data_IF_082409217652
#
_entry.id   IF_082409217652
#
_cell.length_a   1.000
_cell.length_b   1.000
_cell.length_c   1.000
_cell.angle_alpha   90.00
_cell.angle_beta   90.00
_cell.angle_gamma   90.00
#
_symmetry.space_group_name_H-M   'P 1'
#
loop_
_entity.id
_entity.type
_entity.pdbx_description
1 polymer ?
#
# COMPACT_ATOMS: atom_id res chain seq x y z
N UNK A 1 -4.70 18.78 -20.86
CA UNK A 1 -5.36 17.42 -20.77
C UNK A 1 -6.81 17.36 -21.06
N UNK A 2 -7.41 16.38 -20.83
CA UNK A 2 -8.88 16.39 -21.45
C UNK A 2 -9.36 16.41 -19.71
N UNK A 3 -8.43 16.55 -18.80
CA UNK A 3 -8.51 16.60 -17.46
C UNK A 3 -8.70 18.13 -17.20
N UNK A 4 -8.54 18.99 -17.76
CA UNK A 4 -8.09 20.46 -17.70
C UNK A 4 -9.18 21.20 -18.17
N UNK A 5 -9.79 20.31 -19.40
CA UNK A 5 -11.15 21.17 -19.70
C UNK A 5 -12.50 20.80 -18.53
N UNK A 6 -12.28 19.99 -17.45
CA UNK A 6 -13.45 19.42 -16.71
C UNK A 6 -13.25 20.30 -15.88
N UNK A 7 -11.97 21.45 -15.19
CA UNK A 7 -11.45 22.24 -14.22
C UNK A 7 -11.86 21.06 -12.97
N UNK A 8 -11.31 19.64 -12.99
CA UNK A 8 -11.46 18.92 -11.91
C UNK A 8 -10.32 19.10 -10.87
N UNK A 9 -10.54 19.81 -9.53
CA UNK A 9 -9.90 20.06 -8.65
C UNK A 9 -9.81 18.65 -7.47
N UNK A 10 -10.52 18.00 -7.47
CA UNK A 10 -10.38 17.08 -6.58
C UNK A 10 -11.70 17.21 -5.43
N UNK A 11 -12.94 17.97 -6.05
CA UNK A 11 -13.89 18.32 -4.89
C UNK A 11 -13.42 19.54 -4.24
N UNK A 12 -12.27 19.88 -4.79
CA UNK A 12 -11.55 21.64 -4.00
C UNK A 12 -10.96 21.11 -2.87
N UNK A 13 -10.78 19.64 -2.45
CA UNK A 13 -9.53 18.91 -2.10
C UNK A 13 -8.19 18.94 -2.45
N UNK A 14 -7.27 19.90 -1.18
CA UNK A 14 -6.03 19.70 -1.91
C UNK A 14 -5.20 18.76 -2.42
N UNK A 15 -4.28 18.97 -3.49
CA UNK A 15 -3.53 17.90 -3.96
C UNK A 15 -2.55 16.90 -2.72
N UNK A 16 -1.97 17.64 -1.67
CA UNK A 16 -1.79 17.15 -0.48
C UNK A 16 -3.02 16.29 0.51
N UNK A 17 -4.00 16.86 0.70
CA UNK A 17 -4.83 16.12 1.26
C UNK A 17 -5.35 14.75 -0.01
N UNK A 18 -5.43 14.98 -0.75
CA UNK A 18 -6.19 13.66 -2.09
C UNK A 18 -5.36 13.14 -1.78
N UNK A 19 -3.55 13.04 -2.23
CA UNK A 19 -2.97 12.06 -1.65
C UNK A 19 -2.74 11.19 -0.67
N UNK A 20 -3.07 11.86 0.38
CA UNK A 20 -2.79 11.38 1.91
C UNK A 20 -4.21 10.03 1.81
N UNK A 21 -5.45 10.94 1.22
CA UNK A 21 -6.58 10.15 1.70
C UNK A 21 -6.71 8.69 0.31
N UNK A 22 -6.02 9.19 -0.86
CA UNK A 22 -5.63 7.98 -1.18
C UNK A 22 -4.75 6.60 -1.23
N UNK A 23 -3.68 7.35 -0.07
CA UNK A 23 -3.07 6.57 0.47
C UNK A 23 -3.70 5.59 1.72
N UNK A 24 -4.34 5.86 2.21
CA UNK A 24 -5.20 5.48 3.53
C UNK A 24 -5.96 4.86 2.57
N UNK A 25 -6.70 4.81 1.44
CA UNK A 25 -7.79 4.19 0.90
C UNK A 25 -7.10 2.93 0.23
N UNK A 26 -5.51 2.88 -0.49
CA UNK A 26 -5.13 1.83 -0.86
C UNK A 26 -4.57 1.13 0.44
N UNK A 27 -3.96 1.48 1.12
CA UNK A 27 -3.63 0.95 2.16
C UNK A 27 -4.26 0.34 3.39
N UNK A 28 -5.95 0.66 3.12
CA UNK A 28 -6.79 -0.79 3.80
C UNK A 28 -7.44 -1.80 2.99
N UNK A 29 -7.33 -1.32 1.66
CA UNK A 29 -7.63 -2.34 0.35
C UNK A 29 -6.25 -3.91 0.33
N UNK A 30 -5.00 -3.06 0.48
CA UNK A 30 -3.89 -3.82 0.61
C UNK A 30 -3.56 -5.05 1.83
N UNK A 31 -3.96 -4.20 3.09
CA UNK A 31 -4.06 -4.73 4.52
C UNK A 31 -5.15 -5.84 4.00
N UNK A 32 -6.56 -5.67 3.52
CA UNK A 32 -7.73 -6.73 3.67
C UNK A 32 -7.20 -7.79 2.69
N UNK A 33 -6.71 -7.38 1.45
CA UNK A 33 -6.57 -8.48 0.35
C UNK A 33 -5.35 -9.64 0.91
N UNK A 34 -3.82 -8.82 1.68
CA UNK A 34 -2.56 -9.23 2.12
C UNK A 34 -2.94 -10.62 3.03
N UNK A 35 -4.19 -9.76 3.79
CA UNK A 35 -4.43 -10.67 4.91
C UNK A 35 -5.51 -11.98 4.97
N UNK A 36 -6.45 -11.56 4.18
CA UNK A 36 -7.51 -12.44 3.95
C UNK A 36 -7.12 -13.78 2.84
N UNK A 37 -6.16 -13.16 1.66
CA UNK A 37 -5.68 -14.32 0.90
C UNK A 37 -3.94 -14.57 1.39
N UNK A 38 -3.78 -14.49 2.04
CA UNK A 38 -2.19 -14.76 2.75
C UNK A 38 -1.07 -14.43 1.38
N UNK A 39 -1.82 -13.50 0.51
CA UNK A 39 -0.87 -13.57 -0.95
C UNK A 39 0.09 -12.34 -0.35
N UNK A 40 1.18 -13.01 -0.62
CA UNK A 40 2.63 -12.15 -0.19
C UNK A 40 3.54 -11.25 -1.10
N UNK A 41 3.02 -11.95 -2.21
CA UNK A 41 3.30 -11.82 -3.52
C UNK A 41 2.46 -9.92 -4.26
N UNK A 42 0.81 -10.02 -3.31
CA UNK A 42 0.66 -8.93 -3.38
C UNK A 42 1.09 -7.85 -2.55
N UNK A 43 1.14 -8.02 -1.48
CA UNK A 43 1.97 -7.15 -0.33
C UNK A 43 3.35 -6.76 -0.76
N UNK A 44 4.37 -7.49 -1.69
CA UNK A 44 5.33 -6.94 -2.09
C UNK A 44 5.30 -5.75 -3.14
N UNK A 45 4.20 -5.97 -3.96
CA UNK A 45 4.02 -5.31 -4.91
C UNK A 45 3.42 -3.89 -4.27
N UNK A 46 2.85 -3.78 -3.12
CA UNK A 46 2.38 -2.48 -2.56
C UNK A 46 3.42 -1.52 -1.79
N UNK A 47 4.17 -2.62 -0.85
CA UNK A 47 5.30 -1.91 -0.23
C UNK A 47 6.35 -1.44 -1.63
N UNK A 48 6.34 -1.90 -2.58
CA UNK A 48 7.50 -1.46 -3.60
C UNK A 48 6.55 -0.36 -4.23
N UNK A 49 5.57 0.21 -4.54
CA UNK A 49 4.53 1.08 -4.60
C UNK A 49 4.94 2.38 -3.89
N UNK A 50 4.41 1.96 -2.91
CA UNK A 50 4.81 2.91 -1.24
C UNK A 50 5.84 3.66 -1.38
N UNK A 51 7.40 2.49 -1.45
CA UNK A 51 8.30 3.08 -1.55
C UNK A 51 8.42 3.82 -2.79
N UNK A 52 8.04 4.10 -4.03
CA UNK A 52 7.99 4.68 -5.12
C UNK A 52 7.41 6.05 -4.95
N UNK A 53 6.47 6.38 -4.17
CA UNK A 53 5.63 7.29 -4.45
C UNK A 53 6.53 7.81 -3.07
N UNK A 54 7.05 7.63 -1.58
CA UNK A 54 7.91 7.87 -1.08
C UNK A 54 9.00 8.80 -1.47
N UNK A 55 9.54 8.17 -2.73
CA UNK A 55 10.87 8.77 -2.72
C UNK A 55 10.32 9.80 -3.87
N UNK A 56 9.35 9.75 -4.79
CA UNK A 56 8.87 10.44 -5.67
C UNK A 56 8.87 12.07 -5.16
N UNK A 57 8.05 11.87 -3.83
CA UNK A 57 7.13 13.25 -3.15
C UNK A 57 7.76 13.67 -2.30
N UNK A 58 9.26 13.65 -2.33
CA UNK A 58 10.43 13.72 -1.37
C UNK A 58 10.11 15.51 -1.04
N UNK A 59 9.46 16.25 -2.27
CA UNK A 59 9.48 17.55 -2.17
C UNK A 59 8.36 17.94 -0.91
N UNK A 60 7.31 17.06 -0.68
CA UNK A 60 5.96 17.22 -0.07
C UNK A 60 6.25 15.66 1.69
N UNK A 61 7.18 16.37 2.62
CA UNK A 61 7.30 16.12 4.00
C UNK A 61 6.13 14.89 4.16
N UNK A 62 4.57 15.95 3.95
CA UNK A 62 3.47 15.14 4.77
C UNK A 62 3.30 13.85 3.65
N UNK A 63 3.14 13.94 2.35
CA UNK A 63 2.63 12.76 1.79
C UNK A 63 4.29 11.86 1.75
N UNK A 64 5.17 12.35 1.85
CA UNK A 64 6.45 11.16 2.18
C UNK A 64 6.09 10.20 3.26
N UNK A 65 6.04 10.88 4.70
CA UNK A 65 6.22 10.41 5.87
C UNK A 65 5.09 9.43 5.57
N UNK A 66 4.05 9.93 5.25
CA UNK A 66 2.75 8.77 4.98
C UNK A 66 2.61 7.88 4.16
N UNK A 67 3.27 7.68 3.22
CA UNK A 67 3.63 6.82 2.03
C UNK A 67 4.63 5.83 2.63
N UNK A 68 5.93 6.41 3.67
CA UNK A 68 6.53 5.47 4.64
C UNK A 68 6.08 4.67 5.42
N UNK A 69 5.13 5.27 6.40
CA UNK A 69 4.56 4.59 7.24
C UNK A 69 3.68 3.32 6.63
N UNK A 70 2.92 4.13 5.40
CA UNK A 70 1.46 3.11 5.09
C UNK A 70 2.66 2.03 4.07
N UNK A 71 3.78 2.35 4.00
CA UNK A 71 4.77 0.67 3.19
C UNK A 71 5.36 -0.09 4.64
N UNK A 72 5.90 0.29 5.76
CA UNK A 72 5.72 -0.32 7.30
C UNK A 72 4.47 -1.50 7.53
N UNK A 73 3.72 -0.48 7.67
CA UNK A 73 2.32 -1.18 7.91
C UNK A 73 1.57 -2.41 6.58
N UNK A 74 2.43 -2.30 5.73
CA UNK A 74 2.37 -3.12 4.30
C UNK A 74 3.39 -4.58 4.49
N UNK A 75 4.63 -4.36 5.23
CA UNK A 75 5.51 -4.87 5.69
C UNK A 75 4.70 -5.96 6.40
N UNK A 76 4.48 -5.22 7.95
CA UNK A 76 3.66 -5.94 9.05
C UNK A 76 3.00 -7.09 8.99
N UNK A 77 1.85 -6.44 7.85
CA UNK A 77 0.54 -7.12 6.98
C UNK A 77 1.16 -8.35 6.29
N UNK A 78 2.61 -8.26 5.48
CA UNK A 78 3.20 -9.71 5.15
C UNK A 78 3.71 -10.75 5.84
N UNK A 79 4.15 -10.06 7.33
CA UNK A 79 4.95 -10.76 8.07
C UNK A 79 3.81 -11.62 8.69
N UNK A 80 2.63 -10.71 9.31
CA UNK A 80 1.53 -11.67 9.63
C UNK A 80 0.93 -12.67 8.75
N UNK A 81 0.74 -12.36 7.51
CA UNK A 81 0.57 -13.15 6.23
C UNK A 81 1.29 -14.76 6.13
N UNK A 82 2.39 -14.17 6.57
CA UNK A 82 3.39 -15.40 6.36
C UNK A 82 3.49 -16.68 7.60
N UNK A 83 3.85 -15.46 8.91
CA UNK A 83 3.93 -16.87 9.92
C UNK A 83 2.40 -17.30 10.18
N UNK A 84 1.27 -17.00 9.69
CA UNK A 84 0.09 -17.82 9.58
C UNK A 84 -0.36 -18.82 9.10
N UNK A 85 1.03 -18.78 8.18
CA UNK A 85 0.80 -20.27 6.61
C UNK A 85 1.48 -21.34 7.28
N UNK A 86 0.35 -22.03 7.95
CA UNK A 86 0.74 -23.42 8.24
C UNK A 86 1.89 -24.16 7.43
N UNK A 87 2.64 -24.57 7.82
CA UNK A 87 4.16 -25.24 7.33
C UNK A 87 3.42 -26.41 6.75
N UNK A 88 3.11 -26.86 6.10
CA UNK A 88 2.89 -28.39 5.21
C UNK A 88 3.75 -29.29 5.84
N UNK A 89 3.32 -29.76 6.87
CA UNK A 89 4.53 -31.23 7.25
C UNK A 89 4.66 -31.56 5.79
N UNK A 90 6.33 -31.49 5.67
CA UNK A 90 6.54 -32.35 4.64
C UNK A 90 5.83 -34.04 4.29
N UNK A 91 5.84 -34.30 3.29
CA UNK A 91 4.33 -35.16 3.06
C UNK A 91 5.72 -36.33 3.48
N UNK A 92 5.16 -37.19 4.84
CA UNK A 92 5.63 -38.84 5.00
C UNK A 92 5.50 -39.44 3.32
N UNK A 93 6.39 -39.37 2.23
CA UNK A 93 7.06 -40.50 1.63
C UNK A 93 7.99 -40.70 1.85
N UNK A 94 7.78 -41.92 3.14
CA UNK A 94 7.33 -43.42 2.49
C UNK A 94 8.83 -43.83 1.92
#
# INVERSE_FOLDING_TARGET
>A
SVLDYFNWSGWGIGPVAWALLMLGIATVIGLGVTVLRSDWAYGAVLVWAFAGIAVKQSDTAAVMLTAAICAVIMVAAIALALVRRPTLPAATAA
#
